data_IF_269212252966
#
_entry.id   IF_269212252966
#
_cell.length_a   1.000
_cell.length_b   1.000
_cell.length_c   1.000
_cell.angle_alpha   90.00
_cell.angle_beta   90.00
_cell.angle_gamma   90.00
#
_symmetry.space_group_name_H-M   'P 1'
#
loop_
_entity.id
_entity.type
_entity.pdbx_description
1 polymer ?
#
# COMPACT_ATOMS: atom_id res chain seq x y z
N UNK A 1 -46.87 13.98 32.21
CA UNK A 1 -47.76 13.70 30.74
C UNK A 1 -46.19 13.43 30.12
N UNK A 2 -45.77 12.50 29.31
CA UNK A 2 -46.24 11.04 29.39
C UNK A 2 -44.65 10.28 29.21
N UNK A 3 -45.22 8.80 29.73
CA UNK A 3 -44.04 8.03 29.64
C UNK A 3 -44.64 6.97 28.55
N UNK A 4 -43.63 6.33 27.02
CA UNK A 4 -44.39 5.75 26.45
C UNK A 4 -43.05 4.61 26.16
N UNK A 5 -43.21 3.23 26.64
CA UNK A 5 -42.58 2.09 26.25
C UNK A 5 -43.85 1.43 26.54
N UNK A 6 -43.87 0.62 24.89
CA UNK A 6 -44.63 -0.56 24.91
C UNK A 6 -43.73 -1.66 24.68
N UNK A 7 -44.54 -2.93 25.23
CA UNK A 7 -43.77 -4.14 25.20
C UNK A 7 -45.18 -4.82 24.63
N UNK A 8 -45.05 -5.86 23.36
CA UNK A 8 -45.44 -7.15 23.00
C UNK A 8 -44.98 -8.30 22.19
N UNK A 9 -45.13 -9.10 22.62
CA UNK A 9 -44.96 -10.08 22.68
C UNK A 9 -44.80 -10.68 21.30
N UNK A 10 -43.90 -12.05 21.20
CA UNK A 10 -44.29 -12.90 20.53
C UNK A 10 -45.23 -13.84 19.60
N UNK A 11 -45.65 -14.28 18.48
CA UNK A 11 -46.02 -15.54 18.55
C UNK A 11 -44.94 -16.72 17.74
N UNK A 12 -45.42 -18.00 18.13
CA UNK A 12 -44.32 -19.11 17.89
C UNK A 12 -44.60 -19.76 16.59
N UNK A 13 -43.48 -20.08 15.60
CA UNK A 13 -44.25 -21.47 14.89
C UNK A 13 -43.16 -22.37 14.47
N UNK A 14 -43.06 -23.41 15.13
CA UNK A 14 -42.16 -24.95 14.89
C UNK A 14 -41.64 -25.28 13.35
N UNK A 15 -40.41 -25.84 13.91
CA UNK A 15 -40.61 -27.63 12.80
C UNK A 15 -39.42 -27.54 11.75
N UNK A 16 -38.38 -28.46 11.74
CA UNK A 16 -37.65 -28.77 10.92
C UNK A 16 -36.31 -29.34 11.04
N UNK A 17 -36.13 -30.58 11.48
CA UNK A 17 -35.02 -30.94 12.16
C UNK A 17 -34.11 -31.15 10.68
N UNK A 18 -32.66 -31.29 10.60
CA UNK A 18 -32.31 -32.68 10.77
C UNK A 18 -30.55 -32.49 11.40
N UNK A 19 -29.89 -32.62 11.95
CA UNK A 19 -28.40 -32.77 12.15
C UNK A 19 -27.85 -33.84 11.20
N UNK A 20 -26.14 -33.61 11.58
CA UNK A 20 -25.76 -34.67 10.36
C UNK A 20 -23.86 -34.04 9.63
N UNK A 21 -23.19 -34.41 10.82
CA UNK A 21 -22.18 -34.49 10.50
C UNK A 21 -21.11 -35.66 10.89
N UNK A 22 -20.26 -36.50 10.50
CA UNK A 22 -19.44 -37.20 11.36
C UNK A 22 -17.30 -36.49 10.74
N UNK A 23 -17.02 -36.26 11.68
CA UNK A 23 -15.84 -37.07 12.72
C UNK A 23 -15.36 -37.65 11.64
N UNK A 24 -13.74 -36.98 12.11
CA UNK A 24 -12.58 -37.29 12.33
C UNK A 24 -12.18 -38.35 12.87
N UNK A 25 -11.38 -39.22 12.20
CA UNK A 25 -10.22 -40.79 12.94
C UNK A 25 -9.58 -40.80 12.03
N UNK A 26 -7.87 -40.86 12.79
CA UNK A 26 -6.85 -40.79 12.60
C UNK A 26 -6.50 -42.92 12.74
N UNK A 27 -6.05 -43.02 11.98
CA UNK A 27 -5.09 -43.92 12.55
C UNK A 27 -4.12 -44.41 11.44
N UNK A 28 -2.68 -44.89 11.92
CA UNK A 28 -1.46 -45.54 11.40
C UNK A 28 -1.61 -46.69 12.42
N UNK A 29 -0.51 -47.70 11.79
CA UNK A 29 1.15 -47.64 10.94
C UNK A 29 1.25 -49.00 10.69
N UNK A 30 2.35 -49.37 9.64
CA UNK A 30 3.09 -50.49 9.48
C UNK A 30 3.52 -50.72 8.41
N UNK A 31 4.68 -50.44 8.07
CA UNK A 31 6.11 -51.68 8.08
C UNK A 31 5.83 -52.64 6.59
N UNK A 32 6.88 -52.63 5.58
CA UNK A 32 7.98 -53.23 6.00
C UNK A 32 8.99 -52.73 4.27
N UNK A 33 10.21 -52.49 4.42
CA UNK A 33 11.41 -52.78 3.37
C UNK A 33 12.39 -53.94 3.14
N UNK A 34 12.78 -53.67 2.58
CA UNK A 34 14.15 -54.47 1.39
C UNK A 34 13.55 -55.10 -0.05
N UNK A 35 14.18 -54.96 -0.92
CA UNK A 35 15.87 -54.57 -1.05
C UNK A 35 15.81 -54.91 -3.23
N UNK A 36 17.33 -54.33 -2.84
CA UNK A 36 17.90 -54.62 -4.45
C UNK A 36 18.15 -53.78 -5.65
N UNK A 37 19.14 -53.69 -5.73
CA UNK A 37 19.80 -52.96 -6.97
C UNK A 37 19.51 -53.47 -8.22
N UNK A 38 19.88 -52.71 -9.50
CA UNK A 38 20.90 -53.03 -10.33
C UNK A 38 21.06 -51.71 -11.63
N UNK A 39 22.60 -51.05 -12.08
CA UNK A 39 23.40 -50.10 -12.67
C UNK A 39 22.20 -50.72 -13.89
N UNK A 40 22.15 -49.68 -14.62
CA UNK A 40 22.76 -49.40 -16.41
C UNK A 40 22.18 -48.17 -16.57
N UNK A 41 23.64 -47.11 -17.48
CA UNK A 41 23.35 -45.79 -17.97
C UNK A 41 22.46 -45.84 -19.21
N UNK A 42 21.86 -44.99 -19.29
CA UNK A 42 21.48 -44.27 -20.63
C UNK A 42 21.28 -43.11 -20.38
N UNK A 43 22.13 -41.78 -20.60
CA UNK A 43 22.40 -40.40 -20.24
C UNK A 43 21.60 -39.87 -21.69
N UNK A 44 20.28 -39.12 -21.65
CA UNK A 44 19.88 -38.00 -22.29
C UNK A 44 19.95 -36.79 -21.57
N UNK A 45 20.90 -35.77 -22.46
CA UNK A 45 21.10 -34.86 -21.41
C UNK A 45 19.59 -33.73 -21.74
N UNK A 46 19.07 -33.11 -20.64
CA UNK A 46 18.13 -32.30 -20.04
C UNK A 46 18.89 -30.96 -20.92
N UNK A 47 17.93 -30.46 -21.91
CA UNK A 47 18.22 -28.90 -22.45
C UNK A 47 18.36 -28.19 -20.90
N UNK A 48 19.34 -27.41 -20.33
CA UNK A 48 18.72 -26.61 -19.35
C UNK A 48 17.88 -25.57 -19.97
N UNK A 49 16.82 -25.21 -20.59
CA UNK A 49 15.96 -24.10 -20.14
C UNK A 49 16.08 -23.47 -18.95
N UNK A 50 16.78 -22.37 -19.24
CA UNK A 50 17.50 -21.65 -17.97
C UNK A 50 16.13 -20.73 -18.28
N UNK A 51 15.62 -20.85 -16.67
CA UNK A 51 14.10 -19.98 -16.82
C UNK A 51 14.82 -18.29 -16.82
N UNK A 52 14.37 -18.00 -18.17
CA UNK A 52 14.75 -16.26 -18.29
C UNK A 52 14.00 -15.95 -16.71
N UNK A 53 15.07 -15.45 -16.21
CA UNK A 53 14.83 -14.54 -14.98
C UNK A 53 14.02 -13.15 -15.89
N UNK A 54 12.46 -13.25 -15.11
CA UNK A 54 11.64 -12.25 -15.51
C UNK A 54 12.75 -11.00 -15.13
N UNK A 55 12.22 -9.64 -15.99
CA UNK A 55 13.11 -8.67 -15.91
C UNK A 55 12.90 -8.25 -14.77
N UNK A 56 14.22 -7.80 -13.90
CA UNK A 56 13.98 -7.40 -12.65
C UNK A 56 13.11 -6.41 -12.16
N UNK A 57 11.76 -6.37 -11.93
CA UNK A 57 11.14 -5.67 -11.70
C UNK A 57 12.19 -4.39 -11.08
N UNK A 58 12.20 -3.13 -11.09
CA UNK A 58 12.92 -1.89 -10.66
C UNK A 58 12.44 -2.00 -9.12
N UNK A 59 12.84 -2.53 -8.50
CA UNK A 59 12.21 -3.38 -7.09
C UNK A 59 13.40 -2.44 -6.38
N UNK A 60 12.77 -1.12 -5.56
CA UNK A 60 13.21 -0.46 -4.64
C UNK A 60 13.88 -1.02 -4.03
N UNK A 61 15.00 -1.56 -3.87
CA UNK A 61 16.02 -2.13 -2.77
C UNK A 61 15.94 -1.59 -1.54
N UNK A 62 15.81 -0.17 -1.78
CA UNK A 62 15.42 0.51 -0.38
C UNK A 62 14.27 0.27 0.31
N UNK A 63 14.36 -0.21 1.36
CA UNK A 63 13.27 -0.69 2.52
C UNK A 63 13.31 0.69 3.44
N UNK A 64 12.22 0.99 4.09
CA UNK A 64 11.76 2.45 4.59
C UNK A 64 11.82 1.65 5.71
N UNK A 65 12.65 1.37 6.66
CA UNK A 65 12.00 0.51 7.94
C UNK A 65 12.40 1.78 9.19
N UNK A 66 11.65 2.12 9.76
CA UNK A 66 11.49 3.66 11.11
C UNK A 66 12.64 3.04 11.54
N UNK A 67 13.86 4.00 11.85
CA UNK A 67 14.48 3.73 13.03
C UNK A 67 13.75 3.18 14.54
N UNK A 68 14.49 2.20 14.59
CA UNK A 68 14.39 1.69 16.39
C UNK A 68 14.64 2.61 17.11
N UNK A 69 14.19 2.51 18.05
CA UNK A 69 14.73 3.21 19.82
C UNK A 69 13.89 4.41 20.14
N UNK A 70 14.18 5.59 20.58
CA UNK A 70 13.39 6.36 21.09
C UNK A 70 13.52 7.61 19.61
N UNK A 71 12.55 8.47 19.79
CA UNK A 71 12.40 9.41 18.85
C UNK A 71 13.60 10.57 18.78
N UNK A 72 13.91 11.18 20.39
CA UNK A 72 14.62 11.88 20.63
C UNK A 72 15.62 11.80 20.64
N UNK A 73 16.60 9.95 20.59
CA UNK A 73 17.91 9.81 20.39
C UNK A 73 17.78 9.92 18.92
N UNK A 74 16.72 9.41 18.16
CA UNK A 74 16.86 9.48 16.54
C UNK A 74 17.41 10.54 16.06
N UNK A 75 16.49 11.75 16.55
CA UNK A 75 16.40 13.19 15.86
C UNK A 75 18.65 13.49 16.27
N UNK A 76 18.34 13.44 17.72
CA UNK A 76 19.75 14.12 18.05
C UNK A 76 20.88 13.75 17.04
N UNK A 77 20.85 11.55 16.49
CA UNK A 77 21.67 11.45 15.49
C UNK A 77 21.50 11.60 14.36
N UNK A 78 20.59 12.18 13.82
CA UNK A 78 19.98 12.23 11.99
C UNK A 78 20.23 13.69 11.83
N UNK A 79 19.07 14.58 12.75
CA UNK A 79 19.23 15.55 12.36
C UNK A 79 19.74 16.75 11.54
N UNK A 80 21.12 16.85 12.36
CA UNK A 80 22.29 17.83 11.76
C UNK A 80 22.56 17.21 10.21
N UNK A 81 22.54 16.10 10.12
CA UNK A 81 22.96 15.32 8.87
C UNK A 81 21.87 15.57 7.98
N UNK A 82 20.79 15.75 8.01
CA UNK A 82 19.80 15.48 7.41
C UNK A 82 19.57 17.35 6.67
N UNK A 83 19.81 18.43 7.84
CA UNK A 83 19.99 19.69 7.92
C UNK A 83 21.20 19.92 6.64
N UNK A 84 22.33 19.13 6.57
CA UNK A 84 23.20 18.84 6.28
C UNK A 84 23.03 18.52 4.35
N UNK A 85 21.94 17.92 4.08
CA UNK A 85 21.53 17.20 2.92
C UNK A 85 21.84 15.91 2.85
N UNK A 86 21.68 15.50 3.80
CA UNK A 86 22.23 13.77 3.99
C UNK A 86 20.17 13.53 3.57
N UNK A 87 19.94 13.22 2.66
CA UNK A 87 19.03 12.67 1.70
C UNK A 87 18.47 11.68 3.01
N UNK A 88 19.41 10.47 3.26
CA UNK A 88 18.86 9.63 4.31
C UNK A 88 18.55 9.56 5.65
N UNK A 89 19.15 10.39 6.02
CA UNK A 89 18.83 10.86 7.45
C UNK A 89 17.41 11.39 7.25
N UNK A 90 17.09 12.29 6.46
CA UNK A 90 15.86 13.02 6.11
C UNK A 90 15.03 12.28 6.16
N UNK A 91 14.82 10.89 5.02
CA UNK A 91 13.70 9.50 5.05
C UNK A 91 13.97 9.22 6.23
N UNK A 92 14.88 9.20 7.04
CA UNK A 92 14.40 8.40 8.81
C UNK A 92 14.12 8.95 9.39
N UNK A 93 14.15 9.97 9.61
CA UNK A 93 12.93 10.99 10.55
C UNK A 93 11.67 11.35 9.96
N UNK A 94 11.48 11.21 8.83
CA UNK A 94 10.85 11.17 8.63
C UNK A 94 9.75 9.64 8.74
N UNK A 95 10.47 8.78 8.89
CA UNK A 95 10.29 7.38 9.02
C UNK A 95 9.96 7.12 10.33
N UNK A 96 10.97 7.55 11.52
CA UNK A 96 10.16 7.85 13.08
C UNK A 96 9.22 8.18 13.27
N UNK A 97 8.60 9.46 12.32
CA UNK A 97 7.70 10.30 12.81
C UNK A 97 6.44 9.76 12.30
N UNK A 98 6.23 8.98 11.23
CA UNK A 98 4.97 8.70 11.01
C UNK A 98 4.91 7.27 11.27
N UNK A 99 5.69 6.60 11.66
CA UNK A 99 5.38 5.36 12.39
C UNK A 99 4.96 5.72 13.68
N UNK A 100 4.92 6.68 14.47
CA UNK A 100 4.72 6.91 15.79
C UNK A 100 3.33 7.49 15.27
N UNK A 101 2.92 8.35 14.47
CA UNK A 101 1.86 8.93 13.89
C UNK A 101 0.72 7.83 13.79
N UNK A 102 1.38 6.58 13.08
CA UNK A 102 0.23 5.79 12.59
C UNK A 102 0.00 4.72 14.09
N UNK A 103 0.71 4.53 14.63
CA UNK A 103 1.09 3.69 15.74
C UNK A 103 -0.14 4.38 16.67
N UNK A 104 0.12 5.78 17.13
CA UNK A 104 -0.82 6.86 17.92
C UNK A 104 -2.27 6.73 17.05
N UNK A 105 -2.43 6.63 15.56
CA UNK A 105 -4.03 6.64 15.74
C UNK A 105 -4.56 5.28 15.63
N UNK A 106 -3.56 4.30 15.18
CA UNK A 106 -4.36 2.84 15.72
C UNK A 106 -4.89 2.81 16.59
N UNK A 107 -3.84 3.01 18.19
CA UNK A 107 -3.86 3.00 19.47
C UNK A 107 -5.62 3.72 19.39
N UNK A 108 -5.42 4.74 19.04
CA UNK A 108 -6.70 5.85 19.49
C UNK A 108 -8.07 5.22 18.83
N UNK A 109 -7.76 4.51 17.66
CA UNK A 109 -8.99 3.77 17.05
C UNK A 109 -9.68 2.60 17.98
N UNK A 110 -8.89 2.17 18.53
CA UNK A 110 -9.11 0.78 19.72
C UNK A 110 -9.24 1.28 20.68
N UNK A 111 -9.38 2.34 21.36
CA UNK A 111 -9.62 2.67 22.49
C UNK A 111 -9.55 4.47 22.44
N UNK A 112 -10.73 4.60 22.25
CA UNK A 112 -11.21 6.01 21.98
C UNK A 112 -11.59 6.84 22.87
N UNK A 113 -12.10 6.22 24.40
CA UNK A 113 -12.68 6.51 25.57
C UNK A 113 -11.07 6.93 26.84
N UNK A 114 -9.73 6.29 25.87
CA UNK A 114 -8.60 6.57 26.95
C UNK A 114 -7.96 7.91 26.73
N UNK A 115 -7.17 8.57 27.61
CA UNK A 115 -6.54 9.29 28.03
C UNK A 115 -5.01 9.52 26.18
N UNK A 116 -5.28 10.22 25.48
CA UNK A 116 -4.35 10.67 24.70
C UNK A 116 -2.79 10.04 25.08
N UNK A 117 -2.58 10.70 26.02
CA UNK A 117 -1.25 10.61 26.62
C UNK A 117 -0.78 9.40 27.11
N UNK A 118 -1.79 8.79 27.38
CA UNK A 118 -1.60 7.16 27.89
C UNK A 118 -1.45 6.02 26.78
N UNK A 119 -2.10 6.76 25.49
CA UNK A 119 -1.93 5.52 24.12
C UNK A 119 -0.40 5.72 23.10
N UNK A 120 0.20 7.42 23.57
CA UNK A 120 1.34 7.32 23.21
C UNK A 120 2.44 6.52 23.48
N UNK A 121 3.36 5.63 22.67
CA UNK A 121 4.33 4.98 22.86
C UNK A 121 5.32 5.52 23.33
N UNK A 122 6.16 4.89 24.26
CA UNK A 122 6.98 5.69 25.58
C UNK A 122 8.04 6.49 24.36
N UNK A 123 9.07 5.49 23.53
CA UNK A 123 9.48 5.89 22.28
C UNK A 123 9.00 7.13 21.39
N UNK A 124 7.92 7.78 21.99
CA UNK A 124 7.28 8.67 20.55
C UNK A 124 6.60 9.79 21.52
N UNK A 125 7.40 9.76 22.89
CA UNK A 125 6.45 10.53 23.46
C UNK A 125 7.71 12.00 23.60
N UNK A 126 8.56 11.75 23.23
CA UNK A 126 9.89 13.50 23.42
C UNK A 126 9.28 14.06 21.60
N UNK A 127 8.23 13.66 20.72
CA UNK A 127 7.63 14.02 19.66
C UNK A 127 6.81 15.31 19.98
N UNK A 128 7.04 16.39 19.69
CA UNK A 128 6.51 17.92 19.96
C UNK A 128 5.68 17.78 18.07
N UNK A 129 4.56 18.86 18.56
CA UNK A 129 3.67 19.30 17.41
C UNK A 129 5.06 19.86 16.06
N UNK A 130 6.14 20.31 16.46
CA UNK A 130 6.63 20.39 14.94
C UNK A 130 7.44 19.45 14.59
N UNK A 131 7.86 18.63 15.17
CA UNK A 131 8.60 17.40 14.50
C UNK A 131 7.36 16.58 13.66
N UNK A 132 6.15 16.82 14.33
CA UNK A 132 5.04 16.28 12.81
C UNK A 132 4.90 17.15 11.97
N UNK A 133 5.31 18.04 11.91
CA UNK A 133 5.00 19.29 10.99
C UNK A 133 5.78 19.26 10.29
N UNK A 134 7.51 18.86 10.38
CA UNK A 134 8.85 19.05 9.90
C UNK A 134 8.93 17.42 9.27
N UNK A 135 8.66 16.51 9.39
CA UNK A 135 8.40 15.18 8.84
C UNK A 135 7.78 15.28 7.43
N UNK A 136 6.71 16.07 6.88
CA UNK A 136 6.36 16.47 5.65
C UNK A 136 7.45 16.81 4.92
N UNK A 137 8.42 17.93 5.47
CA UNK A 137 9.30 18.77 4.70
C UNK A 137 11.04 17.65 4.91
N UNK A 138 10.81 16.68 5.06
CA UNK A 138 11.89 15.95 5.12
C UNK A 138 11.54 15.01 4.05
N UNK A 139 10.44 14.60 4.05
CA UNK A 139 10.03 13.56 2.90
C UNK A 139 10.07 14.04 1.44
N UNK A 140 9.64 15.55 1.79
CA UNK A 140 9.69 16.61 0.74
C UNK A 140 11.04 16.18 -0.07
N UNK A 141 12.34 16.91 0.72
CA UNK A 141 13.23 16.82 0.67
C UNK A 141 14.26 15.96 -0.15
N UNK A 142 13.79 14.54 0.53
CA UNK A 142 14.40 13.59 0.28
C UNK A 142 13.21 12.97 -1.39
N UNK A 143 12.48 13.19 -1.76
CA UNK A 143 11.28 12.97 -2.60
C UNK A 143 12.53 14.09 -3.88
N UNK A 144 12.40 15.20 -3.70
CA UNK A 144 13.03 16.28 -4.56
C UNK A 144 14.76 15.83 -5.23
N UNK A 145 15.38 15.15 -3.93
CA UNK A 145 16.69 14.99 -4.17
C UNK A 145 16.45 13.70 -5.60
N UNK A 146 15.30 13.52 -5.77
CA UNK A 146 15.31 12.56 -6.30
C UNK A 146 15.15 11.00 -5.72
N UNK A 147 14.75 10.69 -4.70
CA UNK A 147 14.75 9.36 -4.13
C UNK A 147 13.52 8.82 -4.74
N UNK A 148 13.34 7.27 -5.38
CA UNK A 148 12.19 7.11 -5.59
C UNK A 148 11.56 6.66 -4.92
N UNK A 149 12.15 5.94 -4.28
CA UNK A 149 10.87 5.44 -2.78
C UNK A 149 10.10 6.82 -2.10
N UNK A 150 11.08 7.77 -2.13
CA UNK A 150 10.32 8.90 -0.89
C UNK A 150 9.17 9.54 -2.00
N UNK A 151 9.49 9.74 -3.36
CA UNK A 151 8.71 10.26 -4.53
C UNK A 151 7.37 9.48 -4.27
N UNK A 152 7.61 8.15 -3.88
CA UNK A 152 6.08 7.17 -3.65
C UNK A 152 5.36 7.24 -2.52
N UNK A 153 6.18 7.73 -1.22
CA UNK A 153 5.62 7.42 -0.41
C UNK A 153 5.33 9.05 -0.41
N UNK A 154 5.70 10.46 -0.77
CA UNK A 154 5.44 11.90 -0.82
C UNK A 154 3.78 11.53 -1.63
N UNK A 155 3.54 10.86 -2.49
CA UNK A 155 1.88 10.66 -3.08
C UNK A 155 1.26 10.32 -2.15
N UNK A 156 1.26 9.30 -1.31
CA UNK A 156 0.24 9.02 -0.50
C UNK A 156 0.31 9.80 0.80
N UNK A 157 1.50 10.47 0.97
CA UNK A 157 1.84 11.56 2.47
C UNK A 157 0.88 12.69 2.67
N UNK A 158 -0.05 12.89 1.83
CA UNK A 158 -0.89 14.14 2.57
C UNK A 158 -1.16 14.82 3.55
N UNK A 159 -1.55 14.30 4.36
CA UNK A 159 -1.73 14.61 5.50
C UNK A 159 -0.20 15.13 6.05
N UNK A 160 0.98 13.87 5.85
CA UNK A 160 1.99 14.08 6.56
C UNK A 160 2.85 15.80 5.85
N UNK A 161 2.48 16.06 4.45
CA UNK A 161 2.83 17.20 3.78
C UNK A 161 1.89 18.25 4.27
N UNK A 162 0.40 18.43 4.17
CA UNK A 162 -0.43 19.26 4.08
C UNK A 162 -1.05 19.07 5.56
N UNK A 163 -0.94 18.33 6.34
CA UNK A 163 -1.98 18.38 8.17
C UNK A 163 -3.08 17.36 7.24
N UNK A 164 -4.06 17.68 8.36
CA UNK A 164 -4.91 16.73 8.23
C UNK A 164 -6.28 17.53 7.24
N UNK A 165 -6.83 16.94 6.70
CA UNK A 165 -7.83 16.65 5.98
C UNK A 165 -8.25 18.20 5.84
N UNK A 166 -8.92 18.37 7.10
CA UNK A 166 -9.63 19.61 7.45
C UNK A 166 -9.10 20.89 7.36
N UNK A 167 -7.61 20.54 6.70
CA UNK A 167 -6.95 22.07 6.60
C UNK A 167 -6.71 22.06 4.88
N UNK A 168 -6.94 21.33 4.49
CA UNK A 168 -6.66 20.98 2.62
C UNK A 168 -7.83 22.35 2.11
N UNK A 169 -9.01 22.09 2.81
CA UNK A 169 -9.95 22.73 2.09
C UNK A 169 -9.44 24.44 2.09
N UNK A 170 -8.90 24.51 3.44
CA UNK A 170 -8.20 26.15 4.09
C UNK A 170 -7.28 26.77 2.68
N UNK A 171 -6.60 25.88 2.13
CA UNK A 171 -5.44 26.24 1.31
C UNK A 171 -5.86 25.42 -0.05
N UNK A 172 -6.81 25.65 -1.07
CA UNK A 172 -6.66 24.87 -2.26
C UNK A 172 -5.48 24.97 -3.14
N UNK A 173 -4.68 25.88 -3.06
CA UNK A 173 -3.25 25.84 -3.53
C UNK A 173 -2.28 25.34 -3.39
N UNK A 174 -2.09 24.65 -1.70
CA UNK A 174 -0.78 24.14 -1.34
C UNK A 174 -1.77 22.69 -1.71
N UNK A 175 -2.87 22.40 -1.86
CA UNK A 175 -3.17 21.22 -2.11
C UNK A 175 -3.28 20.86 -3.83
N UNK A 176 -3.44 21.85 -5.08
CA UNK A 176 -2.81 21.90 -5.93
C UNK A 176 -1.43 21.67 -6.18
N UNK A 177 -0.82 22.53 -5.63
CA UNK A 177 0.64 22.24 -5.65
C UNK A 177 1.07 21.42 -5.26
N UNK A 178 0.69 20.36 -4.35
CA UNK A 178 0.97 18.89 -3.85
C UNK A 178 0.70 18.02 -4.41
N UNK A 179 -0.56 17.89 -5.28
CA UNK A 179 -1.28 17.03 -5.92
C UNK A 179 -0.76 17.23 -7.70
N UNK A 180 -0.51 17.94 -7.91
CA UNK A 180 0.38 18.36 -9.39
C UNK A 180 1.84 17.18 -9.15
N UNK A 181 2.84 17.93 -8.08
CA UNK A 181 4.20 17.23 -7.75
C UNK A 181 3.81 15.34 -7.62
N UNK A 182 2.84 15.64 -6.71
CA UNK A 182 3.07 14.12 -6.74
C UNK A 182 2.25 13.18 -7.94
N UNK A 183 1.64 13.54 -8.87
CA UNK A 183 1.35 13.36 -9.97
C UNK A 183 2.63 13.14 -11.18
N UNK A 184 3.58 14.55 -11.12
CA UNK A 184 4.77 14.49 -11.83
C UNK A 184 5.78 13.07 -11.27
N UNK A 185 5.85 12.89 -9.91
CA UNK A 185 6.91 12.00 -9.30
C UNK A 185 5.88 10.40 -10.08
N UNK A 186 5.01 10.68 -9.89
CA UNK A 186 4.23 8.85 -10.39
C UNK A 186 4.42 8.64 -11.83
N UNK A 187 4.07 9.98 -12.83
CA UNK A 187 3.87 9.89 -13.89
C UNK A 187 5.47 9.05 -14.47
N UNK A 188 6.95 9.71 -14.04
CA UNK A 188 8.32 9.57 -14.74
C UNK A 188 8.38 8.51 -13.96
N UNK A 189 8.24 7.96 -12.82
CA UNK A 189 8.27 6.59 -12.49
C UNK A 189 7.50 5.62 -13.70
N UNK A 190 6.28 5.64 -13.60
CA UNK A 190 5.13 5.16 -14.43
C UNK A 190 6.01 5.02 -16.19
N UNK A 191 6.28 6.05 -16.74
CA UNK A 191 7.09 6.01 -17.93
C UNK A 191 8.08 5.22 -17.75
N UNK A 192 8.78 4.95 -16.86
CA UNK A 192 10.04 4.09 -16.61
C UNK A 192 9.71 2.65 -16.78
N UNK A 193 8.51 1.84 -16.31
CA UNK A 193 8.30 1.03 -15.94
C UNK A 193 7.79 0.27 -14.57
N UNK A 194 8.06 1.85 -13.66
CA UNK A 194 7.43 1.83 -11.93
C UNK A 194 6.27 1.19 -12.04
N UNK A 195 5.87 -0.19 -11.70
CA UNK A 195 4.50 -1.17 -11.69
C UNK A 195 4.26 0.02 -10.24
N UNK A 196 4.74 -0.25 -9.24
CA UNK A 196 4.24 0.59 -7.78
C UNK A 196 3.41 2.23 -7.90
N UNK A 197 4.43 2.76 -8.69
CA UNK A 197 4.11 4.35 -9.63
C UNK A 197 2.86 4.29 -9.86
N UNK A 198 2.39 2.87 -10.91
CA UNK A 198 1.22 2.93 -12.11
C UNK A 198 0.05 2.56 -11.05
N UNK A 199 0.50 1.41 -9.78
CA UNK A 199 -0.56 1.36 -8.73
C UNK A 199 -1.29 2.41 -7.89
N UNK A 200 -0.30 3.45 -7.65
CA UNK A 200 -0.61 4.63 -7.05
C UNK A 200 -1.65 5.17 -8.08
N UNK A 201 -1.59 5.79 -9.10
CA UNK A 201 -1.54 6.25 -10.29
C UNK A 201 -3.38 5.80 -10.71
N UNK A 202 -3.49 4.90 -10.62
CA UNK A 202 -4.58 4.14 -10.67
C UNK A 202 -5.48 4.35 -9.57
N UNK A 203 -4.85 4.24 -8.38
CA UNK A 203 -5.76 4.50 -7.05
C UNK A 203 -6.44 5.92 -7.14
N UNK A 204 -4.98 7.03 -7.39
CA UNK A 204 -4.91 8.41 -7.28
C UNK A 204 -6.63 9.06 -8.12
N UNK A 205 -6.78 8.64 -9.33
CA UNK A 205 -7.53 8.72 -10.18
C UNK A 205 -9.15 7.68 -9.80
N UNK A 206 -9.21 6.74 -9.12
CA UNK A 206 -10.02 5.71 -8.75
C UNK A 206 -10.99 6.40 -7.74
N UNK A 207 -10.12 7.24 -6.91
CA UNK A 207 -10.61 7.08 -5.07
C UNK A 207 -11.18 9.65 -5.36
N UNK A 208 -11.17 9.69 -6.56
CA UNK A 208 -10.86 11.05 -6.71
C UNK A 208 -11.22 12.22 -5.73
N UNK A 209 -10.17 11.98 -4.33
CA UNK A 209 -10.32 12.59 -3.49
C UNK A 209 -9.36 13.95 -3.72
N UNK A 210 -8.33 13.83 -4.40
CA UNK A 210 -7.54 14.64 -4.65
C UNK A 210 -7.02 15.49 -6.31
N UNK A 211 -7.85 14.65 -6.90
CA UNK A 211 -7.85 14.55 -8.82
C UNK A 211 -9.09 14.32 -8.56
N UNK A 212 -10.01 14.88 -9.78
CA UNK A 212 -11.20 14.73 -10.76
C UNK A 212 -11.38 12.91 -10.83
N UNK A 213 -12.46 12.46 -10.28
CA UNK A 213 -12.46 10.55 -10.29
C UNK A 213 -12.20 10.50 -11.51
N UNK A 214 -11.65 9.75 -12.21
CA UNK A 214 -11.49 9.63 -14.00
C UNK A 214 -11.16 7.96 -13.81
N UNK A 215 -12.29 6.93 -13.69
CA UNK A 215 -12.52 5.64 -13.61
C UNK A 215 -11.61 5.22 -14.96
N UNK A 216 -11.91 5.77 -16.09
CA UNK A 216 -11.22 5.11 -17.63
C UNK A 216 -9.60 5.36 -17.29
N UNK A 217 -9.05 6.23 -16.70
CA UNK A 217 -7.68 6.20 -16.76
C UNK A 217 -6.86 5.67 -15.52
N UNK A 218 -7.98 5.17 -14.21
CA UNK A 218 -7.65 3.91 -13.44
C UNK A 218 -7.65 2.90 -14.27
N UNK A 219 -8.70 2.30 -14.74
CA UNK A 219 -8.78 1.25 -15.47
C UNK A 219 -7.69 1.28 -16.33
N UNK A 220 -7.27 2.02 -16.97
CA UNK A 220 -5.96 1.50 -18.12
C UNK A 220 -4.56 1.42 -17.39
N UNK A 221 -4.54 1.95 -16.06
CA UNK A 221 -2.93 1.98 -14.82
C UNK A 221 -3.84 0.65 -14.67
N UNK A 222 -4.71 -0.12 -14.11
CA UNK A 222 -4.75 -1.57 -13.74
C UNK A 222 -4.45 -2.97 -14.77
N UNK A 223 -4.91 -2.03 -15.87
CA UNK A 223 -5.01 -2.99 -17.42
C UNK A 223 -3.16 -3.13 -17.40
N UNK A 224 -2.55 -2.24 -17.50
CA UNK A 224 -1.36 -1.75 -17.62
C UNK A 224 -0.58 -2.75 -16.95
N UNK A 225 -1.02 -2.85 -15.60
CA UNK A 225 0.07 -3.57 -15.03
C UNK A 225 -0.44 -5.32 -14.81
N UNK A 226 -2.16 -5.27 -14.65
CA UNK A 226 -2.47 -7.03 -15.38
C UNK A 226 -1.49 -7.50 -16.90
N UNK A 227 -1.15 -6.90 -17.46
CA UNK A 227 -0.78 -7.03 -18.82
C UNK A 227 1.19 -7.51 -18.42
N UNK A 228 1.65 -6.05 -17.77
CA UNK A 228 2.83 -6.24 -16.88
C UNK A 228 3.28 -7.49 -16.10
N UNK A 229 2.07 -8.29 -15.31
CA UNK A 229 2.11 -9.22 -14.43
C UNK A 229 2.41 -8.93 -12.90
N UNK A 230 2.10 -8.02 -12.73
CA UNK A 230 2.27 -7.17 -11.60
C UNK A 230 1.50 -8.07 -9.79
N UNK A 231 2.65 -8.48 -9.65
CA UNK A 231 2.39 -9.12 -8.40
C UNK A 231 1.27 -8.63 -7.44
N UNK A 232 1.65 -7.32 -7.10
CA UNK A 232 0.83 -6.65 -6.22
C UNK A 232 -0.62 -6.03 -6.64
N UNK A 233 -1.15 -6.49 -7.58
CA UNK A 233 -2.32 -5.93 -8.59
C UNK A 233 -3.07 -6.45 -7.96
N UNK A 234 -4.30 -5.31 -7.24
CA UNK A 234 -5.46 -5.74 -6.39
C UNK A 234 -6.67 -6.62 -7.71
N UNK A 235 -6.79 -7.44 -8.60
CA UNK A 235 -7.73 -7.87 -9.63
C UNK A 235 -9.25 -7.32 -8.99
N UNK A 236 -9.48 -7.73 -7.07
CA UNK A 236 -10.35 -7.20 -6.69
C UNK A 236 -10.66 -5.40 -6.69
N UNK A 237 -9.83 -4.91 -6.88
CA UNK A 237 -10.06 -3.53 -6.85
C UNK A 237 -10.56 -2.77 -8.36
N UNK A 238 -9.54 -3.68 -9.33
CA UNK A 238 -9.67 -3.43 -10.82
C UNK A 238 -10.90 -3.75 -11.53
N UNK A 239 -11.63 -4.87 -10.89
CA UNK A 239 -12.71 -5.26 -11.12
C UNK A 239 -13.90 -4.52 -10.78
N UNK A 240 -13.75 -3.48 -9.91
CA UNK A 240 -14.78 -2.78 -9.15
C UNK A 240 -14.49 -1.28 -10.07
N UNK A 241 -13.42 -1.07 -10.16
CA UNK A 241 -13.66 0.39 -11.24
C UNK A 241 -14.00 -0.47 -12.74
N UNK A 242 -14.34 -1.34 -13.33
CA UNK A 242 -14.22 -1.78 -14.69
C UNK A 242 -15.65 -1.98 -14.70
N UNK A 243 -16.69 -2.49 -13.19
CA UNK A 243 -18.20 -2.60 -13.57
C UNK A 243 -18.53 -1.12 -13.40
N UNK A 244 -17.89 -0.38 -13.36
CA UNK A 244 -18.99 1.61 -13.35
C UNK A 244 -18.09 1.53 -14.41
N UNK A 245 -17.42 1.16 -15.28
CA UNK A 245 -17.53 1.51 -16.86
C UNK A 245 -18.35 0.91 -17.44
N UNK A 246 -18.85 2.10 -18.67
CA UNK A 246 -20.14 1.61 -19.57
C UNK A 246 -18.70 1.55 -20.72
N UNK A 247 -19.64 0.22 -21.50
CA UNK A 247 -18.96 -0.37 -22.57
C UNK A 247 -18.02 0.06 -23.79
N UNK A 248 -18.25 1.11 -24.07
CA UNK A 248 -17.57 2.20 -24.40
C UNK A 248 -16.09 2.60 -23.91
N UNK A 249 -16.74 3.07 -22.78
CA UNK A 249 -15.43 3.49 -21.58
C UNK A 249 -14.46 2.68 -21.20
N UNK A 250 -14.76 1.33 -20.78
CA UNK A 250 -13.97 0.08 -20.85
C UNK A 250 -13.26 -0.04 -21.97
N UNK A 251 -13.78 -0.10 -22.95
CA UNK A 251 -12.94 -0.58 -24.35
C UNK A 251 -11.89 0.42 -24.64
N UNK A 252 -12.08 1.50 -24.30
CA UNK A 252 -11.38 2.90 -24.79
C UNK A 252 -10.12 3.02 -23.44
N UNK A 253 -10.77 2.41 -22.46
CA UNK A 253 -9.84 2.37 -20.99
C UNK A 253 -8.84 0.96 -21.36
N UNK A 254 -8.89 0.03 -22.08
CA UNK A 254 -8.51 -0.88 -22.62
C UNK A 254 -7.36 -0.56 -23.46
N UNK A 255 -7.83 0.15 -24.46
CA UNK A 255 -6.95 0.68 -25.44
C UNK A 255 -5.66 1.49 -24.94
N UNK A 256 -6.26 2.56 -23.89
CA UNK A 256 -5.26 3.07 -23.50
C UNK A 256 -4.58 1.93 -22.46
N UNK A 257 -4.55 1.11 -21.35
CA UNK A 257 -3.59 0.35 -20.42
C UNK A 257 -2.84 -0.06 -21.59
N UNK A 258 -2.97 -0.65 -23.03
CA UNK A 258 -2.30 -1.81 -23.70
C UNK A 258 -1.12 -0.38 -24.18
N UNK A 259 -1.51 1.05 -24.82
CA UNK A 259 -0.35 1.84 -25.20
C UNK A 259 0.46 2.11 -23.77
N UNK A 260 0.30 2.32 -22.52
CA UNK A 260 0.64 2.75 -21.32
C UNK A 260 1.66 1.38 -21.15
N UNK A 261 1.42 0.03 -21.22
CA UNK A 261 2.11 -1.07 -21.10
C UNK A 261 3.34 -1.34 -22.29
N UNK A 262 2.59 -1.20 -23.56
CA UNK A 262 3.84 -0.98 -24.67
C UNK A 262 4.59 -0.10 -24.53
N UNK A 263 4.33 1.37 -23.72
CA UNK A 263 5.50 2.44 -23.95
C UNK A 263 6.30 1.97 -22.57
N UNK A 264 5.93 1.59 -21.40
CA UNK A 264 6.69 1.28 -20.22
C UNK A 264 7.21 0.22 -19.97
N UNK A 265 6.66 -0.96 -20.46
CA UNK A 265 6.98 -2.23 -19.47
C UNK A 265 7.47 -3.59 -20.67
N UNK A 266 6.68 -3.09 -22.02
CA UNK A 266 6.96 -4.42 -22.99
C UNK A 266 8.66 -4.52 -23.62
N UNK A 267 9.40 -5.59 -22.73
CA UNK A 267 10.84 -5.42 -23.39
C UNK A 267 11.52 -6.95 -24.12
#
# INVERSE_FOLDING_TARGET
MTAWWWSAAKPDSQAGGVAGAPAVQEHGPASDAADAARDDASRSPAGNAARARPPASAGIERSYLPPPGDAAEVYAALEARARGGDIDAALSLYAKVNDCRLRASIAMRRAPDTDVQALIPPECRSLSAEHYREAGRWLERSADAGDAYAQLLYADSAESVLGPRGEWLRDPQALQRYTRKSLDYLNAQAARGGMEAMNRLAYVYASGKRVPQDLGKAYAYFYALQLAGDPNLSLGHMRQVEQRLSPQQRSLATQQGRRIYEQCCKR
#
